data_IF_629539252820
#
_entry.id   IF_629539252820
#
_cell.length_a   1.000
_cell.length_b   1.000
_cell.length_c   1.000
_cell.angle_alpha   90.00
_cell.angle_beta   90.00
_cell.angle_gamma   90.00
#
_symmetry.space_group_name_H-M   'P 1'
#
loop_
_entity.id
_entity.type
_entity.pdbx_description
1 polymer ?
#
# COMPACT_ATOMS: atom_id res chain seq x y z
N UNK A 1 9.93 -14.89 -8.98
CA UNK A 1 10.76 -13.73 -7.60
C UNK A 1 10.35 -12.53 -7.54
N UNK A 2 10.82 -11.61 -8.97
CA UNK A 2 10.35 -10.57 -9.00
C UNK A 2 9.17 -10.51 -9.16
N UNK A 3 8.42 -10.81 -10.23
CA UNK A 3 6.92 -10.59 -10.29
C UNK A 3 5.93 -10.95 -8.80
N UNK A 4 6.33 -11.96 -8.00
CA UNK A 4 6.01 -12.10 -7.01
C UNK A 4 5.60 -11.36 -5.83
N UNK A 5 7.50 -10.61 -5.96
CA UNK A 5 7.52 -9.48 -5.03
C UNK A 5 6.79 -8.32 -5.55
N UNK A 6 6.31 -7.79 -6.70
CA UNK A 6 5.50 -7.21 -7.76
C UNK A 6 4.02 -7.09 -7.10
N UNK A 7 3.51 -8.57 -6.92
CA UNK A 7 2.19 -8.70 -6.59
C UNK A 7 2.17 -8.07 -5.36
N UNK A 8 3.19 -8.66 -4.63
CA UNK A 8 3.10 -8.33 -2.63
C UNK A 8 2.90 -6.79 -2.75
N UNK A 9 3.94 -6.48 -3.16
CA UNK A 9 3.89 -5.16 -3.28
C UNK A 9 2.16 -4.33 -3.69
N UNK A 10 2.20 -4.93 -4.82
CA UNK A 10 0.73 -4.25 -5.27
C UNK A 10 -0.46 -4.27 -4.31
N UNK A 11 -0.43 -5.38 -3.72
CA UNK A 11 -1.65 -5.85 -2.59
C UNK A 11 -1.69 -5.24 -1.36
N UNK A 12 -0.14 -5.42 -1.04
CA UNK A 12 0.01 -3.89 0.03
C UNK A 12 -0.19 -2.78 -0.04
N UNK A 13 0.22 -2.12 -1.19
CA UNK A 13 0.08 -0.62 -1.46
C UNK A 13 -1.90 -0.59 -1.59
N UNK A 14 -2.57 -1.26 -2.26
CA UNK A 14 -3.71 -1.19 -2.72
C UNK A 14 -4.84 -1.39 -1.30
N UNK A 15 -4.20 -2.33 -0.17
CA UNK A 15 -5.21 -3.04 0.81
C UNK A 15 -5.10 -1.41 1.71
N UNK A 16 -3.50 -1.42 1.93
CA UNK A 16 -3.65 -0.09 2.59
C UNK A 16 -4.10 1.24 2.37
N UNK A 17 -4.17 1.62 1.46
CA UNK A 17 -4.63 2.63 0.65
C UNK A 17 -6.41 2.49 0.77
N UNK A 18 -6.95 1.68 0.62
CA UNK A 18 -8.23 1.78 1.08
C UNK A 18 -8.43 1.28 2.71
N UNK A 19 -7.88 0.98 3.56
CA UNK A 19 -7.79 1.24 4.80
C UNK A 19 -7.16 2.23 5.32
N UNK A 20 -6.76 3.14 4.71
CA UNK A 20 -6.50 4.58 4.85
C UNK A 20 -7.56 5.06 4.69
N UNK A 21 -8.28 4.57 3.54
CA UNK A 21 -9.31 5.59 2.60
C UNK A 21 -10.78 5.68 3.11
N UNK A 22 -11.03 4.29 4.72
CA UNK A 22 -12.13 3.83 4.99
C UNK A 22 -12.54 5.49 6.21
N UNK A 23 -13.82 5.42 6.65
CA UNK A 23 -14.33 6.44 7.38
C UNK A 23 -13.64 6.54 8.50
N UNK A 24 -13.02 5.54 9.46
CA UNK A 24 -12.32 5.57 10.91
C UNK A 24 -10.73 5.21 10.71
N UNK A 25 -10.83 5.70 8.95
CA UNK A 25 -8.71 5.24 8.36
C UNK A 25 -8.11 6.14 8.99
N UNK A 26 -7.26 6.36 8.37
CA UNK A 26 -6.00 7.68 8.55
C UNK A 26 -4.69 6.73 8.44
N UNK A 27 -3.85 7.39 8.42
CA UNK A 27 -2.21 7.26 8.57
C UNK A 27 -1.44 5.91 8.83
N UNK A 28 -2.13 5.87 10.05
CA UNK A 28 -2.05 4.71 11.28
C UNK A 28 -2.35 2.88 10.82
N UNK A 29 -3.96 3.43 10.23
CA UNK A 29 -4.52 2.06 10.00
C UNK A 29 -3.89 1.48 8.40
N UNK A 30 -3.62 2.61 7.26
CA UNK A 30 -2.90 2.22 6.62
C UNK A 30 -1.44 1.70 6.75
N UNK A 31 -0.89 2.32 7.52
CA UNK A 31 0.57 1.90 7.92
C UNK A 31 0.59 0.49 8.70
N UNK A 32 -0.58 0.62 9.41
CA UNK A 32 -0.20 -0.99 9.84
C UNK A 32 -0.91 -2.22 9.28
N UNK A 33 -1.68 -1.97 8.22
CA UNK A 33 -2.01 -2.61 7.26
C UNK A 33 -1.26 -3.14 6.23
N UNK A 34 -0.49 -1.81 5.57
CA UNK A 34 0.32 -2.43 4.30
C UNK A 34 1.47 -3.19 5.26
N UNK A 35 1.97 -2.80 6.98
CA UNK A 35 2.77 -3.90 7.50
C UNK A 35 2.37 -5.43 7.64
N UNK A 36 0.96 -5.24 8.10
CA UNK A 36 1.17 -6.90 7.81
C UNK A 36 0.76 -7.43 6.53
N UNK A 37 0.20 -6.41 5.75
CA UNK A 37 0.12 -7.65 4.62
C UNK A 37 1.41 -7.87 3.84
N UNK A 38 2.60 -6.80 3.59
CA UNK A 38 3.72 -7.32 4.00
C UNK A 38 4.46 -8.64 4.47
N UNK A 39 3.98 -8.60 5.82
CA UNK A 39 4.32 -9.80 6.70
C UNK A 39 3.83 -10.95 6.33
N UNK A 40 2.48 -11.00 6.06
CA UNK A 40 1.75 -12.44 5.64
C UNK A 40 1.71 -12.92 4.25
N UNK A 41 2.13 -12.06 3.51
CA UNK A 41 2.69 -12.35 2.37
C UNK A 41 4.38 -12.54 2.03
N UNK A 42 4.63 -12.66 3.43
CA UNK A 42 6.56 -13.30 3.31
C UNK A 42 7.43 -11.99 2.33
N UNK A 43 6.95 -10.68 2.25
CA UNK A 43 7.44 -9.86 1.89
C UNK A 43 8.32 -8.93 2.46
N UNK A 44 9.94 -8.86 1.92
CA UNK A 44 10.83 -7.83 2.60
C UNK A 44 10.52 -6.53 2.03
N UNK A 45 10.45 -5.80 3.26
CA UNK A 45 10.26 -4.40 3.02
C UNK A 45 11.83 -3.77 2.61
N UNK A 46 11.90 -3.29 1.87
CA UNK A 46 13.64 -2.35 1.12
C UNK A 46 13.48 -0.98 2.58
N UNK A 47 11.93 -0.16 2.72
CA UNK A 47 11.73 1.09 3.86
C UNK A 47 10.84 1.02 4.23
N UNK A 48 10.32 1.27 5.04
CA UNK A 48 8.93 1.45 5.42
C UNK A 48 8.06 2.20 4.67
N UNK A 49 6.74 1.28 4.56
CA UNK A 49 5.17 1.79 3.86
C UNK A 49 5.36 3.48 4.15
N UNK A 50 4.51 4.07 3.05
CA UNK A 50 4.70 5.69 3.42
C UNK A 50 3.41 5.98 3.39
N UNK A 51 2.78 6.29 3.62
CA UNK A 51 0.87 7.00 3.70
C UNK A 51 1.30 8.48 3.50
N UNK A 52 0.27 8.99 3.14
CA UNK A 52 0.25 10.52 2.52
C UNK A 52 -1.58 10.44 2.10
N UNK A 53 -1.80 11.17 3.45
CA UNK A 53 -3.44 11.56 3.03
C UNK A 53 -3.66 12.96 2.70
N UNK A 54 -4.24 13.35 1.67
CA UNK A 54 -4.51 14.12 1.28
C UNK A 54 -6.11 14.60 1.39
N UNK A 55 -6.77 16.07 1.16
CA UNK A 55 -8.19 15.84 1.06
C UNK A 55 -9.26 15.20 0.42
N UNK A 56 -8.54 14.81 -0.73
CA UNK A 56 -9.39 13.60 -1.47
C UNK A 56 -9.01 12.62 -1.45
N UNK A 57 -7.79 12.20 -1.29
CA UNK A 57 -7.06 10.90 -1.39
C UNK A 57 -6.14 10.01 -0.78
N UNK A 58 -6.08 8.78 -0.69
CA UNK A 58 -5.19 8.41 0.41
C UNK A 58 -4.14 7.73 -0.61
N UNK A 59 -2.94 8.17 -0.37
CA UNK A 59 -1.82 7.62 -1.47
C UNK A 59 -0.73 7.20 -0.43
N UNK A 60 -0.78 5.54 -0.89
CA UNK A 60 0.14 4.43 -0.25
C UNK A 60 1.35 4.00 -0.98
N UNK A 61 2.77 4.19 -0.67
CA UNK A 61 3.91 3.61 -1.55
C UNK A 61 4.44 2.59 -0.51
N UNK A 62 4.59 1.25 -1.40
CA UNK A 62 5.33 0.53 -0.56
C UNK A 62 6.37 -0.01 -2.10
N UNK A 63 7.44 -0.21 -0.81
CA UNK A 63 9.19 -0.57 -1.84
C UNK A 63 9.52 -1.78 -1.07
N UNK A 64 9.96 -2.76 -1.96
CA UNK A 64 10.13 -4.07 -1.10
C UNK A 64 11.41 -4.61 -1.83
N UNK A 65 12.08 -5.12 -1.57
CA UNK A 65 13.15 -5.78 -1.91
C UNK A 65 12.73 -7.51 -3.20
N UNK A 66 13.82 -7.52 -3.71
CA UNK A 66 13.64 -8.65 -4.70
C UNK A 66 14.89 -9.51 -4.13
N UNK A 67 14.78 -10.94 -4.07
CA UNK A 67 15.84 -11.53 -3.78
C UNK A 67 16.87 -11.93 -4.95
N UNK A 68 18.32 -11.69 -4.78
CA UNK A 68 18.69 -11.65 -6.00
C UNK A 68 19.41 -13.17 -6.62
N UNK A 69 18.51 -13.03 -7.38
CA UNK A 69 19.15 -14.65 -8.86
C UNK A 69 20.06 -14.52 -9.44
N UNK A 70 20.69 -12.79 -9.77
CA UNK A 70 21.75 -12.97 -11.22
C UNK A 70 21.87 -11.36 -10.97
N UNK A 71 23.14 -10.94 -11.25
CA UNK A 71 23.66 -9.62 -11.11
C UNK A 71 23.01 -8.72 -12.37
N UNK A 72 22.21 -7.91 -11.96
CA UNK A 72 21.37 -6.82 -12.86
C UNK A 72 20.23 -6.75 -12.89
N UNK A 73 19.82 -7.48 -12.11
CA UNK A 73 18.04 -6.72 -11.35
C UNK A 73 17.80 -6.36 -10.83
N UNK A 74 16.75 -5.36 -11.30
CA UNK A 74 16.15 -4.49 -10.09
C UNK A 74 16.27 -5.37 -8.71
N UNK A 75 17.09 -4.75 -7.89
CA UNK A 75 16.23 -4.73 -6.17
C UNK A 75 15.54 -4.99 -5.44
N UNK A 76 14.86 -4.23 -6.24
CA UNK A 76 13.36 -2.96 -5.32
C UNK A 76 12.74 -3.11 -6.70
N UNK A 77 11.05 -3.62 -5.88
CA UNK A 77 9.89 -2.92 -6.66
C UNK A 77 9.13 -1.79 -5.60
N UNK A 78 9.06 -1.46 -6.32
CA UNK A 78 7.91 0.06 -5.97
C UNK A 78 6.50 -0.03 -6.19
N UNK A 79 5.59 -0.04 -5.73
CA UNK A 79 3.86 0.28 -6.30
C UNK A 79 3.18 1.08 -5.44
N UNK A 80 3.12 1.95 -5.98
CA UNK A 80 1.91 3.22 -5.91
C UNK A 80 0.85 2.65 -5.98
N UNK A 81 -0.23 3.08 -4.51
CA UNK A 81 -2.09 3.05 -4.63
C UNK A 81 -2.27 4.28 -4.77
N UNK A 82 -3.59 4.26 -5.17
CA UNK A 82 -3.91 6.17 -4.92
C UNK A 82 -5.53 5.58 -4.30
N UNK A 83 -6.50 6.17 -3.76
CA UNK A 83 -7.63 5.50 -2.77
C UNK A 83 -8.42 6.55 -2.79
N UNK A 84 -9.77 7.14 -2.88
CA UNK A 84 -10.09 8.26 -2.40
C UNK A 84 -10.60 8.56 -1.38
N UNK A 85 -11.09 9.06 -0.43
CA UNK A 85 -11.63 9.08 0.75
C UNK A 85 -13.02 8.75 0.83
N UNK A 86 -13.50 7.98 1.24
CA UNK A 86 -15.05 7.75 1.45
C UNK A 86 -15.86 8.48 1.94
N UNK A 87 -16.52 9.42 0.42
CA UNK A 87 -17.45 10.40 1.05
C UNK A 87 -19.04 10.05 1.51
N UNK A 88 -19.42 10.22 2.87
CA UNK A 88 -21.03 9.92 2.74
C UNK A 88 -21.76 10.88 2.04
N UNK A 89 -22.42 10.87 1.04
CA UNK A 89 -23.62 11.53 0.52
C UNK A 89 -24.72 10.83 1.82
N UNK A 90 -25.28 12.17 2.50
CA UNK A 90 -26.19 11.51 3.40
C UNK A 90 -27.67 11.27 2.22
N UNK A 91 -28.29 10.60 2.71
CA UNK A 91 -29.70 10.14 1.81
C UNK A 91 -30.70 11.24 1.91
N UNK A 92 -30.59 12.41 2.56
CA UNK A 92 -31.19 13.46 3.27
C UNK A 92 -30.92 14.59 1.81
N UNK A 93 -29.87 14.47 1.21
CA UNK A 93 -29.57 15.41 0.09
C UNK A 93 -29.87 14.98 -1.42
N UNK A 94 -30.47 13.78 -1.49
CA UNK A 94 -31.35 12.95 -2.57
C UNK A 94 -32.09 13.64 -3.25
#
# INVERSE_FOLDING_TARGET
MFFHTANIASVAAAQSAAAGAAVDGGMLPALDKAARTIAELSGQSYSLPQAVITTDEVVVTVRLRVPQVAPFFSFTVTRVAHEPLERYISEMDR
#
